data_IF_152055960606
#
_entry.id   IF_152055960606
#
_cell.length_a   1.000
_cell.length_b   1.000
_cell.length_c   1.000
_cell.angle_alpha   90.00
_cell.angle_beta   90.00
_cell.angle_gamma   90.00
#
_symmetry.space_group_name_H-M   'P 1'
#
loop_
_entity.id
_entity.type
_entity.pdbx_description
1 polymer ?
#
# COMPACT_ATOMS: atom_id res chain seq x y z
N UNK A 1 13.85 82.43 -17.48
CA UNK A 1 13.33 81.82 -16.53
C UNK A 1 12.35 81.00 -16.53
N UNK A 2 12.26 80.58 -17.99
CA UNK A 2 10.43 79.58 -18.05
C UNK A 2 10.77 78.06 -18.21
N UNK A 3 12.08 78.01 -19.12
CA UNK A 3 12.83 76.30 -19.70
C UNK A 3 12.89 75.75 -18.14
N UNK A 4 12.99 76.05 -17.00
CA UNK A 4 13.25 75.06 -15.84
C UNK A 4 12.22 74.52 -14.95
N UNK A 5 11.19 74.52 -15.24
CA UNK A 5 10.01 74.46 -14.73
C UNK A 5 8.97 73.25 -15.92
N UNK A 6 9.58 73.26 -17.06
CA UNK A 6 9.41 71.85 -17.82
C UNK A 6 10.06 70.52 -17.72
N UNK A 7 11.16 70.62 -17.83
CA UNK A 7 12.14 69.49 -17.37
C UNK A 7 11.68 69.11 -15.98
N UNK A 8 11.72 69.44 -15.12
CA UNK A 8 11.42 69.03 -13.95
C UNK A 8 9.91 67.74 -14.23
N UNK A 9 8.99 68.11 -14.70
CA UNK A 9 7.46 68.01 -14.94
C UNK A 9 7.72 66.56 -16.21
N UNK A 10 8.80 66.46 -17.00
CA UNK A 10 9.41 65.56 -17.72
C UNK A 10 9.47 64.32 -17.04
N UNK A 11 11.10 65.28 -16.17
CA UNK A 11 11.60 63.73 -15.41
C UNK A 11 10.82 62.81 -14.04
N UNK A 12 9.87 63.96 -13.82
CA UNK A 12 9.41 63.56 -12.81
C UNK A 12 7.69 62.60 -14.07
N UNK A 13 7.54 63.15 -14.43
CA UNK A 13 6.54 61.79 -15.78
C UNK A 13 7.09 60.75 -15.98
N UNK A 14 8.57 60.85 -17.02
CA UNK A 14 9.37 59.61 -16.93
C UNK A 14 9.88 58.54 -15.49
N UNK A 15 9.65 59.27 -14.52
CA UNK A 15 10.21 58.07 -13.13
C UNK A 15 8.79 57.85 -12.76
N UNK A 16 7.44 58.47 -12.57
CA UNK A 16 6.34 57.65 -13.16
C UNK A 16 6.05 56.67 -13.87
N UNK A 17 6.51 56.49 -15.30
CA UNK A 17 6.23 56.12 -15.87
C UNK A 17 7.41 54.49 -15.83
N UNK A 18 8.30 54.91 -15.10
CA UNK A 18 9.52 53.44 -15.36
C UNK A 18 8.61 53.05 -13.52
N UNK A 19 8.05 53.01 -12.66
CA UNK A 19 7.38 52.69 -11.75
C UNK A 19 6.19 51.63 -12.36
N UNK A 20 5.94 51.83 -13.50
CA UNK A 20 4.70 51.04 -14.09
C UNK A 20 4.82 50.31 -15.11
N UNK A 21 6.35 50.40 -15.85
CA UNK A 21 7.11 48.73 -16.11
C UNK A 21 6.93 47.58 -15.10
N UNK A 22 6.11 47.28 -15.29
CA UNK A 22 5.62 45.76 -15.13
C UNK A 22 6.76 45.47 -13.89
N UNK A 23 5.74 44.94 -12.53
CA UNK A 23 5.80 43.95 -11.72
C UNK A 23 5.75 42.75 -12.66
N UNK A 24 6.67 41.72 -12.72
CA UNK A 24 6.64 41.02 -13.53
C UNK A 24 5.32 39.90 -12.52
N UNK A 25 4.16 40.07 -12.24
CA UNK A 25 3.31 38.74 -11.42
C UNK A 25 3.90 37.41 -12.01
N UNK A 26 4.87 36.63 -11.53
CA UNK A 26 5.21 35.41 -11.35
C UNK A 26 4.27 34.90 -10.76
N UNK A 27 3.02 34.29 -12.05
CA UNK A 27 2.35 33.92 -11.51
C UNK A 27 2.54 32.53 -11.27
N UNK A 28 2.29 31.87 -9.87
CA UNK A 28 3.32 30.54 -9.48
C UNK A 28 3.12 29.41 -10.21
N UNK A 29 3.60 29.08 -11.31
CA UNK A 29 3.53 27.62 -11.74
C UNK A 29 2.63 26.92 -11.71
N UNK A 30 1.35 26.63 -12.17
CA UNK A 30 0.52 25.75 -11.62
C UNK A 30 0.97 24.38 -11.61
N UNK A 31 1.40 23.67 -10.65
CA UNK A 31 1.21 22.56 -10.18
C UNK A 31 0.55 21.80 -11.24
N UNK A 32 1.54 20.95 -12.49
CA UNK A 32 0.99 19.84 -13.20
C UNK A 32 0.72 18.55 -12.73
N UNK A 33 0.78 18.41 -11.66
CA UNK A 33 0.70 17.14 -11.29
C UNK A 33 -0.32 17.02 -10.03
N UNK A 34 -1.57 16.59 -9.68
CA UNK A 34 -2.02 16.72 -8.51
C UNK A 34 -2.19 15.04 -8.08
N UNK A 35 -2.11 15.06 -6.51
CA UNK A 35 -2.46 13.94 -5.63
C UNK A 35 -3.86 13.50 -5.58
N UNK A 36 -4.56 13.05 -6.09
CA UNK A 36 -5.94 12.64 -6.04
C UNK A 36 -6.25 12.04 -5.16
N UNK A 37 -5.74 10.83 -4.34
CA UNK A 37 -5.73 10.15 -3.39
C UNK A 37 -4.27 9.75 -3.04
N UNK A 38 -4.17 8.95 -1.62
CA UNK A 38 -2.88 9.22 -0.48
C UNK A 38 -3.05 8.24 0.61
N UNK A 39 -2.29 7.23 0.24
CA UNK A 39 -2.64 6.43 1.69
C UNK A 39 -1.01 6.26 2.33
N UNK A 40 -0.85 6.84 3.63
CA UNK A 40 0.54 6.55 4.05
C UNK A 40 0.68 5.67 5.47
N UNK A 41 0.95 4.58 5.16
CA UNK A 41 1.55 3.66 6.37
C UNK A 41 2.63 3.94 6.78
N UNK A 42 2.35 4.65 8.27
CA UNK A 42 3.82 4.52 9.23
C UNK A 42 3.68 3.67 10.18
N UNK A 43 4.90 2.82 9.79
CA UNK A 43 5.11 1.33 10.49
C UNK A 43 5.92 1.41 11.43
N UNK A 44 6.35 1.69 12.31
CA UNK A 44 7.40 1.41 14.02
C UNK A 44 7.79 0.27 13.68
N UNK A 45 9.08 -0.29 13.73
CA UNK A 45 8.97 -1.65 14.06
C UNK A 45 8.52 -2.89 13.55
N UNK A 46 8.56 -2.43 12.24
CA UNK A 46 7.50 -3.72 11.57
C UNK A 46 8.27 -5.16 11.27
N UNK A 47 9.25 -4.81 10.62
CA UNK A 47 9.83 -6.27 10.23
C UNK A 47 11.41 -5.87 10.12
N UNK A 48 11.84 -4.75 10.72
CA UNK A 48 13.38 -3.98 10.89
C UNK A 48 12.99 -3.08 12.39
N UNK A 49 13.79 -2.62 13.30
CA UNK A 49 13.66 -1.91 14.16
C UNK A 49 13.59 -0.51 13.36
N UNK A 50 14.41 -0.27 12.32
CA UNK A 50 13.45 1.35 11.58
C UNK A 50 11.91 1.63 11.81
N UNK A 51 11.59 2.80 11.21
CA UNK A 51 10.20 2.94 10.39
C UNK A 51 9.95 2.47 9.14
N UNK A 52 9.21 1.62 8.83
CA UNK A 52 8.96 1.31 7.07
C UNK A 52 7.55 2.12 6.80
N UNK A 53 7.99 3.36 6.05
CA UNK A 53 6.73 4.47 5.63
C UNK A 53 6.49 3.77 3.91
N UNK A 54 5.18 3.54 3.46
CA UNK A 54 4.52 2.86 2.34
C UNK A 54 3.10 3.85 2.36
N UNK A 55 3.54 4.64 0.79
CA UNK A 55 2.97 5.75 0.24
C UNK A 55 2.17 4.87 -1.27
N UNK A 56 0.52 5.18 -1.04
CA UNK A 56 0.45 4.81 -2.26
C UNK A 56 -0.21 5.73 -2.97
N UNK A 57 0.19 6.49 -4.09
CA UNK A 57 -0.10 7.69 -4.49
C UNK A 57 -0.67 7.35 -5.75
N UNK A 58 -1.97 8.13 -6.13
CA UNK A 58 -2.59 8.43 -7.34
C UNK A 58 -2.39 9.84 -7.91
N UNK A 59 -1.50 9.90 -8.66
CA UNK A 59 -1.05 11.05 -9.49
C UNK A 59 -1.68 11.21 -10.52
N UNK A 60 -2.22 12.82 -10.92
CA UNK A 60 -3.24 12.70 -12.10
C UNK A 60 -2.41 14.12 -12.72
N UNK A 61 -2.28 13.74 -14.06
CA UNK A 61 -2.02 15.17 -14.75
C UNK A 61 -3.27 16.09 -15.05
N UNK A 62 -3.13 17.53 -14.41
CA UNK A 62 -3.83 18.10 -14.51
C UNK A 62 -3.64 19.22 -15.52
N UNK A 63 -2.44 19.26 -16.65
CA UNK A 63 -2.61 20.09 -17.48
C UNK A 63 -3.69 19.65 -18.80
N UNK A 64 -3.36 20.40 -19.69
CA UNK A 64 -4.01 20.30 -21.11
C UNK A 64 -3.08 19.79 -22.16
N UNK A 65 -2.05 19.26 -21.65
CA UNK A 65 -1.16 18.55 -22.30
C UNK A 65 -0.42 17.19 -21.84
N UNK A 66 -0.15 16.24 -22.51
CA UNK A 66 0.58 15.26 -22.28
C UNK A 66 2.08 15.46 -21.47
N UNK A 67 2.23 15.11 -20.03
CA UNK A 67 3.10 15.15 -19.03
C UNK A 67 4.11 14.06 -19.09
N UNK A 68 5.62 14.26 -20.03
CA UNK A 68 6.12 13.16 -19.82
C UNK A 68 7.53 14.03 -18.96
N UNK A 69 7.21 14.62 -17.70
CA UNK A 69 8.22 15.29 -16.73
C UNK A 69 8.67 13.73 -15.44
N UNK A 70 9.08 14.03 -14.44
CA UNK A 70 10.02 13.29 -13.51
C UNK A 70 8.41 14.01 -12.09
N UNK A 71 8.10 12.80 -11.58
CA UNK A 71 7.65 13.29 -10.09
C UNK A 71 9.20 13.41 -8.83
N UNK A 72 8.97 14.16 -7.95
CA UNK A 72 9.96 14.78 -6.88
C UNK A 72 9.55 14.12 -5.83
N UNK A 73 10.22 13.19 -4.80
CA UNK A 73 9.50 12.94 -3.69
C UNK A 73 10.35 13.25 -2.26
N UNK A 74 10.01 13.95 -1.63
CA UNK A 74 11.14 14.27 -0.43
C UNK A 74 11.32 13.14 0.55
N UNK A 75 12.60 12.69 0.58
CA UNK A 75 13.04 11.62 1.86
C UNK A 75 13.93 12.13 2.56
N UNK A 76 13.56 11.85 4.14
CA UNK A 76 14.13 12.29 5.45
C UNK A 76 15.98 11.80 5.07
N UNK A 77 16.66 12.54 6.05
CA UNK A 77 18.13 12.61 5.49
C UNK A 77 18.26 11.04 6.33
N UNK A 78 18.87 10.26 5.31
CA UNK A 78 19.43 8.62 6.12
C UNK A 78 18.71 7.81 6.04
N UNK A 79 17.65 8.18 4.79
CA UNK A 79 16.75 7.03 4.44
C UNK A 79 16.89 5.68 3.83
N UNK A 80 17.03 4.72 3.95
CA UNK A 80 17.39 3.45 3.36
C UNK A 80 16.37 2.44 2.63
N UNK A 81 16.67 1.69 1.88
CA UNK A 81 16.00 0.81 0.84
C UNK A 81 14.69 1.43 0.48
N UNK A 82 15.20 2.00 -0.55
CA UNK A 82 13.95 2.93 -1.21
C UNK A 82 13.35 2.06 -2.57
N UNK A 83 12.04 2.42 -2.92
CA UNK A 83 11.42 1.18 -3.96
C UNK A 83 10.75 2.34 -4.49
N UNK A 84 10.13 2.52 -5.60
CA UNK A 84 9.24 2.92 -6.61
C UNK A 84 8.39 1.72 -7.32
N UNK A 85 7.24 1.27 -7.27
CA UNK A 85 6.48 0.80 -8.12
C UNK A 85 5.28 1.16 -8.95
N UNK A 86 4.94 0.86 -10.10
CA UNK A 86 3.71 1.38 -10.60
C UNK A 86 2.82 0.45 -10.53
N UNK A 87 2.09 0.14 -9.79
CA UNK A 87 0.65 -0.51 -9.35
C UNK A 87 -0.20 -1.19 -10.30
N UNK A 88 0.11 -0.19 -11.54
CA UNK A 88 -0.73 -1.13 -12.56
C UNK A 88 0.04 -2.25 -13.02
N UNK A 89 1.15 -2.73 -12.88
CA UNK A 89 2.25 -3.25 -13.46
C UNK A 89 1.96 -4.81 -12.79
N UNK A 90 1.89 -4.70 -11.87
CA UNK A 90 2.23 -6.24 -10.75
C UNK A 90 3.31 -5.68 -9.80
N UNK A 91 3.99 -6.41 -9.42
CA UNK A 91 4.83 -6.20 -8.46
C UNK A 91 6.41 -5.83 -9.46
N UNK A 92 6.86 -4.51 -9.17
CA UNK A 92 7.84 -4.01 -9.98
C UNK A 92 8.56 -2.63 -9.46
N UNK A 93 8.90 -3.46 -8.00
CA UNK A 93 9.70 -2.42 -7.47
C UNK A 93 11.03 -2.30 -8.42
N UNK A 94 11.31 -0.74 -8.49
CA UNK A 94 12.41 -0.12 -8.93
C UNK A 94 13.15 0.73 -8.27
N UNK A 95 14.47 0.09 -7.71
CA UNK A 95 15.15 1.35 -7.23
C UNK A 95 15.07 2.40 -8.16
N UNK A 96 14.89 3.53 -7.27
CA UNK A 96 14.50 5.16 -8.35
C UNK A 96 15.78 5.46 -8.28
N UNK A 97 15.95 6.75 -9.13
CA UNK A 97 17.31 8.32 -9.19
C UNK A 97 17.10 8.73 -7.53
N UNK A 98 18.37 8.56 -6.96
CA UNK A 98 18.29 9.65 -5.36
C UNK A 98 18.99 10.72 -5.90
N UNK A 99 18.34 12.30 -5.78
CA UNK A 99 19.19 13.36 -5.58
C UNK A 99 19.46 13.41 -3.95
N UNK A 100 20.85 13.60 -4.17
CA UNK A 100 21.36 13.64 -2.37
C UNK A 100 21.44 15.87 -2.21
N UNK A 101 20.61 16.60 -1.16
CA UNK A 101 20.83 17.62 -1.27
C UNK A 101 21.46 17.96 0.61
N UNK A 102 21.50 18.65 0.69
CA UNK A 102 22.30 19.14 2.02
C UNK A 102 20.79 19.21 3.35
N UNK A 103 19.62 19.40 3.27
CA UNK A 103 18.58 19.26 4.19
C UNK A 103 17.93 18.08 3.86
N UNK A 104 18.06 17.65 2.53
CA UNK A 104 16.88 16.16 2.34
C UNK A 104 17.39 16.06 1.17
N UNK A 105 17.00 14.37 1.01
CA UNK A 105 16.88 13.56 -0.14
C UNK A 105 16.04 13.88 -0.85
N UNK A 106 16.08 13.30 -1.98
CA UNK A 106 15.19 13.42 -3.11
C UNK A 106 15.18 12.48 -3.82
N UNK A 107 13.72 11.36 -4.12
CA UNK A 107 13.62 10.03 -5.35
C UNK A 107 13.21 11.34 -6.88
N UNK A 108 14.23 10.79 -7.83
CA UNK A 108 13.67 11.85 -8.84
C UNK A 108 13.19 10.42 -9.82
N UNK A 109 11.62 10.68 -10.30
CA UNK A 109 11.42 9.22 -11.09
C UNK A 109 10.85 9.67 -12.16
N UNK A 110 10.91 9.29 -13.20
CA UNK A 110 10.29 9.63 -14.87
C UNK A 110 9.31 8.82 -14.68
N UNK A 111 7.98 9.28 -15.06
CA UNK A 111 7.21 8.17 -15.72
C UNK A 111 7.19 7.49 -17.22
N UNK A 112 7.49 6.22 -17.75
CA UNK A 112 7.90 5.34 -18.73
C UNK A 112 7.08 5.81 -19.55
N UNK A 113 5.64 6.52 -19.77
CA UNK A 113 4.85 6.77 -20.45
C UNK A 113 4.38 8.00 -20.56
N UNK A 114 4.48 8.94 -21.11
CA UNK A 114 3.65 10.48 -21.08
C UNK A 114 1.95 9.97 -20.27
N UNK A 115 2.00 10.86 -19.15
CA UNK A 115 0.10 11.29 -19.12
C UNK A 115 -0.17 11.89 -19.54
N UNK A 116 -1.62 11.60 -19.92
CA UNK A 116 -2.43 11.90 -20.74
C UNK A 116 -3.03 12.99 -20.19
N UNK A 117 -3.57 14.20 -20.74
CA UNK A 117 -4.27 15.38 -19.94
C UNK A 117 -5.72 14.25 -18.74
N UNK A 118 -5.72 14.29 -17.41
CA UNK A 118 -6.30 14.01 -16.82
C UNK A 118 -6.50 12.45 -16.24
N UNK A 119 -5.40 11.85 -17.15
CA UNK A 119 -4.86 10.54 -16.94
C UNK A 119 -4.70 10.67 -15.08
N UNK A 120 -4.76 9.43 -14.36
CA UNK A 120 -4.43 9.28 -13.43
C UNK A 120 -3.40 8.04 -12.96
N UNK A 121 -2.44 7.90 -12.57
CA UNK A 121 -1.37 7.36 -12.64
C UNK A 121 -1.15 6.57 -11.00
N UNK A 122 -1.21 5.70 -10.76
CA UNK A 122 -1.26 4.35 -9.20
C UNK A 122 0.29 4.62 -8.76
N UNK A 123 0.79 4.88 -7.95
CA UNK A 123 2.48 4.38 -7.72
C UNK A 123 1.99 3.99 -6.32
N UNK A 124 3.49 3.11 -5.94
CA UNK A 124 3.65 2.68 -4.45
C UNK A 124 5.24 3.04 -4.20
N UNK A 125 5.16 4.02 -3.35
CA UNK A 125 6.60 4.64 -3.17
C UNK A 125 7.11 3.96 -1.76
N UNK A 126 8.00 3.34 -1.24
CA UNK A 126 8.43 2.62 0.33
C UNK A 126 9.86 3.12 0.31
N UNK A 127 9.87 3.21 2.08
CA UNK A 127 11.97 3.43 2.22
C UNK A 127 11.37 3.66 3.88
N UNK A 128 12.63 2.84 4.46
CA UNK A 128 12.72 2.90 6.08
C UNK A 128 13.74 4.49 6.35
N UNK A 129 13.35 4.72 7.35
CA UNK A 129 13.76 6.02 8.09
C UNK A 129 14.03 5.86 9.50
N UNK A 130 15.08 5.81 9.84
CA UNK A 130 14.76 5.85 11.64
C UNK A 130 15.30 7.26 12.52
N UNK A 131 14.35 7.57 12.91
CA UNK A 131 14.25 8.81 14.35
C UNK A 131 13.61 8.24 15.59
N UNK A 132 13.55 6.74 15.68
CA UNK A 132 13.56 6.61 16.89
C UNK A 132 14.02 6.83 17.80
N UNK A 133 13.76 7.43 19.02
CA UNK A 133 14.33 7.48 20.31
C UNK A 133 13.85 6.93 21.44
N UNK A 134 14.86 6.10 22.27
CA UNK A 134 14.17 5.76 23.43
C UNK A 134 14.50 4.03 23.84
N UNK A 135 14.08 3.70 24.89
CA UNK A 135 13.48 1.86 25.30
C UNK A 135 13.81 1.75 26.64
N UNK A 136 12.64 1.03 27.38
CA UNK A 136 11.14 0.64 26.64
C UNK A 136 10.96 1.67 26.36
N UNK A 137 10.33 3.01 26.57
CA UNK A 137 9.56 4.26 26.42
C UNK A 137 10.01 4.63 25.52
N UNK A 138 9.46 4.37 23.68
CA UNK A 138 9.61 5.27 22.74
C UNK A 138 9.26 6.55 21.99
N UNK A 139 9.65 7.33 21.20
CA UNK A 139 9.63 8.01 21.02
C UNK A 139 9.29 9.19 19.11
N UNK A 140 8.81 9.05 18.17
CA UNK A 140 9.28 9.39 16.66
C UNK A 140 8.24 10.73 16.35
N UNK A 141 8.96 11.71 15.17
CA UNK A 141 8.15 12.74 14.73
C UNK A 141 8.24 11.98 13.08
N UNK A 142 6.91 11.83 12.76
CA UNK A 142 7.12 11.16 11.07
C UNK A 142 6.40 13.16 10.80
N UNK A 143 7.03 13.41 10.03
CA UNK A 143 6.98 14.25 9.00
C UNK A 143 6.58 14.45 7.20
N UNK A 144 5.50 14.88 7.37
CA UNK A 144 5.09 15.08 5.72
C UNK A 144 4.98 16.22 5.18
N UNK A 145 5.96 16.52 3.84
CA UNK A 145 6.24 17.85 3.48
C UNK A 145 5.84 17.83 1.77
N UNK A 146 4.34 18.04 1.55
CA UNK A 146 4.25 17.95 0.61
C UNK A 146 4.13 18.87 -0.93
N UNK A 147 4.84 17.89 -1.58
CA UNK A 147 5.49 18.83 -2.88
C UNK A 147 4.27 19.26 -4.01
N UNK A 148 3.36 18.29 -3.72
CA UNK A 148 2.04 18.90 -4.61
C UNK A 148 0.94 19.22 -4.20
N UNK A 149 -0.04 19.77 -5.21
CA UNK A 149 -1.49 19.50 -4.32
C UNK A 149 -2.05 18.48 -4.30
N UNK A 150 -2.41 18.27 -2.81
CA UNK A 150 -2.91 16.80 -2.15
C UNK A 150 -4.78 16.88 -2.19
N UNK A 151 -5.49 16.45 -2.65
CA UNK A 151 -7.03 16.59 -2.69
C UNK A 151 -7.39 15.67 -1.14
N UNK A 152 -6.61 14.57 -1.39
CA UNK A 152 -7.23 13.76 0.03
C UNK A 152 -5.64 13.06 0.40
N UNK A 153 -5.88 12.77 1.69
CA UNK A 153 -4.51 11.85 1.93
C UNK A 153 -5.30 11.04 3.49
N UNK A 154 -5.16 9.51 3.42
CA UNK A 154 -5.11 9.04 4.82
C UNK A 154 -3.54 8.28 5.44
N UNK A 155 -3.34 9.09 6.73
CA UNK A 155 -2.47 8.60 7.92
C UNK A 155 -3.16 7.36 8.70
N UNK A 156 -2.05 6.32 8.40
CA UNK A 156 -2.26 5.38 8.99
C UNK A 156 -0.96 4.83 9.99
N UNK A 157 -1.36 5.41 11.56
CA UNK A 157 0.15 4.86 11.87
C UNK A 157 -0.22 3.34 12.70
N UNK A 158 0.90 3.17 12.69
CA UNK A 158 0.47 1.00 13.39
C UNK A 158 1.45 1.35 14.83
N UNK A 159 0.57 0.53 15.67
CA UNK A 159 1.34 0.24 16.76
C UNK A 159 1.98 -1.08 16.56
N UNK A 160 3.40 -1.07 16.91
CA UNK A 160 3.99 -2.42 16.70
C UNK A 160 3.86 -3.63 17.78
N UNK A 161 3.40 -4.50 17.48
CA UNK A 161 2.77 -5.98 17.93
C UNK A 161 3.97 -5.73 19.12
N UNK A 162 3.39 -6.10 20.29
CA UNK A 162 3.66 -6.37 22.20
C UNK A 162 4.10 -4.69 22.43
N UNK A 163 3.69 -3.58 21.56
CA UNK A 163 4.08 -2.57 22.01
C UNK A 163 2.30 -2.14 23.30
N UNK A 164 2.74 -1.20 24.38
CA UNK A 164 1.69 -0.88 24.64
C UNK A 164 1.38 1.06 25.24
N UNK A 165 0.32 1.32 25.74
CA UNK A 165 0.11 3.03 25.91
C UNK A 165 0.62 3.92 24.51
N UNK A 166 0.51 3.55 23.59
CA UNK A 166 0.42 4.42 22.53
C UNK A 166 -0.39 5.69 21.97
N UNK A 167 0.57 6.71 22.12
CA UNK A 167 -0.19 8.00 21.84
C UNK A 167 -0.07 8.90 20.46
N UNK A 168 -0.76 8.93 19.56
CA UNK A 168 -0.15 9.46 18.71
C UNK A 168 -0.85 10.85 18.52
N UNK A 169 -0.10 12.21 18.47
CA UNK A 169 -0.32 13.03 18.33
C UNK A 169 -0.64 13.87 16.94
N UNK A 170 -1.07 14.81 16.31
CA UNK A 170 -2.59 15.32 17.25
C UNK A 170 -3.60 13.71 16.93
N UNK A 171 -4.53 14.18 18.07
CA UNK A 171 -5.23 13.15 18.21
C UNK A 171 -5.87 12.29 16.63
N UNK A 172 -5.83 11.36 16.75
CA UNK A 172 -6.30 10.19 15.81
C UNK A 172 -7.75 9.72 15.81
N UNK A 173 -8.01 9.37 17.35
CA UNK A 173 -8.88 8.97 18.05
C UNK A 173 -8.50 7.25 18.15
N UNK A 174 -9.76 6.48 18.50
CA UNK A 174 -9.49 5.17 18.70
C UNK A 174 -9.04 4.14 17.30
N UNK A 175 -7.94 3.50 18.12
CA UNK A 175 -7.02 2.64 17.37
C UNK A 175 -8.01 1.51 16.83
N UNK A 176 -8.11 1.19 15.51
CA UNK A 176 -8.84 0.54 14.47
C UNK A 176 -8.12 -1.14 14.99
N UNK A 177 -9.00 -2.47 14.83
CA UNK A 177 -7.56 -3.34 14.21
C UNK A 177 -7.62 -3.13 12.43
N UNK A 178 -6.42 -3.29 12.19
CA UNK A 178 -5.35 -3.44 11.21
C UNK A 178 -5.68 -5.23 11.06
N UNK A 179 -5.28 -5.61 9.39
CA UNK A 179 -4.24 -6.73 9.27
C UNK A 179 -3.35 -7.10 9.86
N UNK A 180 -3.39 -8.51 9.93
CA UNK A 180 -2.22 -9.38 10.74
C UNK A 180 -2.60 -8.76 12.41
N UNK A 181 -3.59 -8.31 13.07
CA UNK A 181 -4.13 -7.99 14.54
C UNK A 181 -2.98 -7.06 14.88
N UNK A 182 -2.56 -5.91 14.28
CA UNK A 182 -2.04 -4.82 14.30
C UNK A 182 -3.54 -3.91 14.71
N UNK A 183 -2.79 -2.80 15.62
CA UNK A 183 -4.22 -1.46 15.94
C UNK A 183 -3.58 -0.82 15.06
N UNK A 184 -4.17 0.18 14.31
CA UNK A 184 -4.16 1.30 13.84
C UNK A 184 -4.67 2.53 14.09
N UNK A 185 -4.32 3.37 13.89
CA UNK A 185 -4.91 4.53 14.34
C UNK A 185 -5.01 5.86 13.12
N UNK A 186 -6.01 6.02 12.20
CA UNK A 186 -6.01 6.72 11.38
C UNK A 186 -6.74 8.10 11.53
N UNK A 187 -6.47 8.66 10.17
CA UNK A 187 -6.91 10.13 10.10
C UNK A 187 -6.61 10.75 8.96
N UNK A 188 -7.54 11.27 8.07
CA UNK A 188 -7.54 11.95 6.80
C UNK A 188 -7.22 13.45 7.23
N UNK A 189 -6.58 13.56 6.38
CA UNK A 189 -5.83 14.96 5.47
C UNK A 189 -6.53 15.53 4.30
N UNK A 190 -6.83 16.59 3.69
CA UNK A 190 -7.65 17.04 3.04
C UNK A 190 -6.70 18.37 2.10
N UNK A 191 -7.45 18.80 1.03
CA UNK A 191 -6.86 19.94 0.17
C UNK A 191 -5.28 20.26 1.14
N UNK A 192 -4.62 19.81 1.34
CA UNK A 192 -2.92 19.85 1.23
C UNK A 192 -2.61 20.37 -0.19
N UNK A 193 -1.85 22.01 0.25
CA UNK A 193 -1.47 22.86 -0.87
C UNK A 193 0.39 22.48 -0.96
N UNK A 194 0.94 22.58 -1.54
CA UNK A 194 2.47 22.47 -1.85
C UNK A 194 2.99 23.26 -0.68
N UNK A 195 4.28 22.62 -0.24
CA UNK A 195 4.77 22.79 1.21
C UNK A 195 4.11 22.91 2.30
N UNK A 196 2.93 22.73 2.81
CA UNK A 196 1.84 22.11 3.85
C UNK A 196 2.85 21.33 4.43
N UNK A 197 2.98 21.07 5.64
CA UNK A 197 3.80 20.31 6.69
C UNK A 197 2.80 19.49 7.68
N UNK A 198 2.26 18.21 7.82
CA UNK A 198 1.78 17.65 8.43
C UNK A 198 2.73 16.67 9.51
N UNK A 199 3.27 17.66 10.39
CA UNK A 199 3.59 16.38 11.38
C UNK A 199 2.87 15.95 12.65
N UNK A 200 3.32 14.43 12.24
CA UNK A 200 2.84 13.32 13.68
C UNK A 200 3.85 13.09 14.62
N UNK A 201 3.72 13.16 16.16
CA UNK A 201 3.97 12.70 17.03
C UNK A 201 3.64 11.56 17.40
N UNK A 202 4.32 10.88 17.73
CA UNK A 202 4.14 9.15 18.28
C UNK A 202 5.09 8.88 19.25
N UNK A 203 4.43 8.31 20.78
CA UNK A 203 4.99 7.63 21.71
C UNK A 203 4.15 6.02 21.95
N UNK A 204 5.33 5.45 22.20
CA UNK A 204 4.52 4.08 22.89
C UNK A 204 5.67 3.14 23.76
N UNK A 205 5.31 2.28 24.59
CA UNK A 205 5.87 1.58 25.34
C UNK A 205 6.19 0.39 24.89
N UNK A 206 7.50 -0.52 24.60
CA UNK A 206 8.08 -1.38 23.94
C UNK A 206 9.03 -2.10 24.69
N UNK A 207 9.14 -3.33 25.64
CA UNK A 207 10.30 -3.68 26.26
C UNK A 207 10.83 -4.48 25.27
N UNK A 208 9.68 -5.46 24.27
CA UNK A 208 10.33 -6.82 23.70
C UNK A 208 11.27 -5.98 22.41
N UNK A 209 12.59 -6.86 22.00
CA UNK A 209 13.50 -5.70 20.96
C UNK A 209 13.11 -6.28 19.58
N UNK A 210 12.69 -7.31 19.53
CA UNK A 210 12.04 -7.93 17.97
C UNK A 210 10.86 -6.77 17.48
N UNK A 211 11.36 -7.10 16.06
CA UNK A 211 9.90 -6.20 14.82
C UNK A 211 8.61 -7.35 15.27
N UNK A 212 7.84 -6.21 14.49
CA UNK A 212 6.53 -6.91 14.71
C UNK A 212 6.40 -8.47 14.03
N UNK A 213 6.80 -8.23 13.20
CA UNK A 213 7.06 -8.75 11.82
C UNK A 213 8.57 -9.73 11.91
N UNK A 214 8.32 -11.14 11.26
CA UNK A 214 9.83 -11.91 11.63
C UNK A 214 10.37 -11.02 10.42
N UNK A 215 11.59 -10.66 10.12
CA UNK A 215 12.36 -10.42 8.65
C UNK A 215 12.22 -11.40 8.00
N UNK A 216 11.91 -11.50 6.43
CA UNK A 216 11.93 -12.42 5.48
C UNK A 216 13.92 -12.85 5.47
N UNK A 217 14.07 -14.11 5.89
CA UNK A 217 15.41 -14.68 5.68
C UNK A 217 15.65 -14.27 4.22
N UNK A 218 17.15 -13.62 4.01
CA UNK A 218 17.58 -13.64 2.83
C UNK A 218 17.97 -15.04 2.26
N UNK A 219 17.78 -15.80 2.69
CA UNK A 219 18.56 -17.43 2.49
C UNK A 219 17.86 -17.85 1.08
N UNK A 220 18.25 -17.40 -0.01
CA UNK A 220 18.16 -18.18 -1.05
C UNK A 220 18.87 -17.57 -2.26
N UNK A 221 19.61 -16.25 -2.67
CA UNK A 221 20.78 -16.30 -3.29
C UNK A 221 22.45 -16.47 -2.50
N UNK A 222 22.21 -17.29 -2.35
CA UNK A 222 23.89 -18.13 -2.38
C UNK A 222 23.70 -19.58 -1.96
N UNK A 223 23.54 -20.60 -3.18
CA UNK A 223 24.22 -21.75 -3.19
C UNK A 223 25.17 -22.06 -4.43
N UNK A 224 25.71 -21.48 -4.92
CA UNK A 224 26.96 -21.57 -5.68
C UNK A 224 28.16 -21.23 -5.10
N UNK A 225 28.41 -22.13 -4.24
CA UNK A 225 29.80 -22.76 -4.38
C UNK A 225 30.27 -23.58 -3.41
N UNK A 226 30.78 -24.89 -3.77
CA UNK A 226 30.88 -25.86 -2.67
C UNK A 226 32.26 -25.87 -2.69
N UNK A 227 32.60 -25.90 -0.92
CA UNK A 227 33.46 -26.42 -0.50
C UNK A 227 33.55 -27.50 1.07
N UNK A 228 33.69 -28.62 0.71
CA UNK A 228 32.98 -29.76 1.60
C UNK A 228 34.11 -29.74 2.51
N UNK A 229 33.58 -29.95 3.77
CA UNK A 229 34.94 -30.94 4.77
C UNK A 229 33.41 -31.28 6.25
N UNK A 230 33.74 -32.35 7.26
CA UNK A 230 32.55 -33.05 7.64
C UNK A 230 32.73 -33.23 8.75
N UNK A 231 31.64 -33.15 9.64
CA UNK A 231 30.93 -33.96 10.60
C UNK A 231 29.97 -34.08 11.04
N UNK A 232 29.19 -35.18 11.24
CA UNK A 232 28.29 -36.00 12.06
C UNK A 232 27.24 -35.07 12.88
N UNK A 233 25.95 -34.97 12.75
CA UNK A 233 24.91 -34.85 13.90
C UNK A 233 23.96 -35.50 13.69
N UNK A 234 23.38 -37.23 13.27
CA UNK A 234 22.69 -37.96 12.98
C UNK A 234 21.51 -37.39 14.17
N UNK A 235 20.50 -37.54 13.71
CA UNK A 235 18.93 -37.16 14.03
C UNK A 235 17.94 -38.16 12.77
N UNK A 236 17.55 -39.67 13.85
CA UNK A 236 16.81 -40.38 13.69
C UNK A 236 15.55 -39.84 12.51
N UNK A 237 15.72 -40.50 11.27
CA UNK A 237 15.03 -41.02 10.58
C UNK A 237 13.30 -42.14 10.65
N UNK A 238 13.72 -42.15 11.91
CA UNK A 238 12.33 -43.33 12.64
C UNK A 238 10.68 -42.03 12.59
N UNK A 239 11.28 -40.77 12.54
CA UNK A 239 9.83 -39.85 12.87
C UNK A 239 9.02 -39.46 11.58
N UNK A 240 9.75 -39.56 10.73
CA UNK A 240 9.06 -38.98 9.31
C UNK A 240 7.86 -40.27 8.88
N UNK A 241 8.55 -41.65 9.21
CA UNK A 241 8.03 -42.53 8.74
C UNK A 241 6.58 -43.08 9.82
N UNK A 242 6.42 -42.14 10.78
CA UNK A 242 5.10 -42.64 11.51
C UNK A 242 4.35 -41.78 11.27
N UNK A 243 4.04 -40.36 10.65
CA UNK A 243 3.34 -39.07 9.97
C UNK A 243 3.05 -39.90 8.99
N UNK A 244 3.88 -40.25 7.92
CA UNK A 244 3.49 -41.14 6.53
C UNK A 244 2.65 -41.96 7.04
N UNK A 245 2.95 -42.84 7.53
CA UNK A 245 1.60 -43.75 7.51
C UNK A 245 0.03 -43.51 8.40
N UNK A 246 0.31 -42.32 9.34
CA UNK A 246 -1.04 -42.05 10.19
C UNK A 246 -1.56 -41.67 9.10
N UNK A 247 -0.82 -40.55 8.18
CA UNK A 247 -1.97 -40.21 7.33
C UNK A 247 -2.67 -41.29 5.69
N UNK A 248 -1.62 -42.01 5.77
CA UNK A 248 -2.57 -43.22 4.64
C UNK A 248 -3.47 -43.85 5.29
N UNK A 249 -3.19 -44.37 6.58
CA UNK A 249 -4.71 -44.70 7.48
C UNK A 249 -5.94 -43.89 7.45
N UNK A 250 -5.43 -42.72 7.62
CA UNK A 250 -6.69 -41.70 7.76
C UNK A 250 -7.65 -41.76 6.53
N UNK A 251 -6.60 -41.31 5.33
CA UNK A 251 -7.13 -41.38 4.06
C UNK A 251 -7.88 -42.54 3.74
N UNK A 252 -7.60 -44.15 3.63
CA UNK A 252 -8.23 -45.37 3.48
C UNK A 252 -9.42 -45.09 3.78
N UNK A 253 -9.30 -44.56 5.37
CA UNK A 253 -10.70 -44.98 6.56
C UNK A 253 -11.99 -43.62 5.56
N UNK A 254 -11.52 -42.47 5.10
CA UNK A 254 -12.22 -41.48 4.56
C UNK A 254 -12.97 -42.34 3.24
N UNK A 255 -12.33 -42.78 2.45
CA UNK A 255 -12.51 -43.36 1.24
C UNK A 255 -13.29 -44.28 1.31
N UNK A 256 -13.14 -45.72 2.28
CA UNK A 256 -14.22 -46.67 2.66
C UNK A 256 -15.53 -46.40 2.98
N UNK A 257 -15.32 -45.47 3.94
CA UNK A 257 -16.70 -44.74 4.10
C UNK A 257 -17.67 -44.18 3.63
N UNK A 258 -16.86 -43.79 2.34
CA UNK A 258 -17.53 -42.53 0.87
C UNK A 258 -18.03 -43.78 0.18
N UNK A 259 -17.70 -45.15 -0.24
CA UNK A 259 -17.89 -46.01 -1.28
C UNK A 259 -18.81 -46.90 -0.21
N UNK A 260 -19.22 -46.84 0.67
CA UNK A 260 -20.54 -47.91 1.57
C UNK A 260 -21.44 -47.05 1.73
N UNK A 261 -22.16 -45.99 1.16
CA UNK A 261 -23.39 -45.51 1.85
C UNK A 261 -24.39 -46.00 0.30
N UNK A 262 -25.61 -46.27 0.52
CA UNK A 262 -26.31 -47.11 -0.54
C UNK A 262 -27.92 -45.47 -0.25
N UNK A 263 -27.77 -45.28 -1.79
CA UNK A 263 -28.59 -44.06 -2.12
C UNK A 263 -29.95 -44.60 -1.39
N UNK A 264 -30.45 -43.55 -0.70
CA UNK A 264 -32.04 -43.25 -0.45
C UNK A 264 -33.14 -43.27 -1.72
N UNK A 265 -33.86 -43.76 -1.67
CA UNK A 265 -34.93 -43.36 -2.74
C UNK A 265 -36.08 -42.08 -2.07
N UNK A 266 -36.40 -41.21 -3.42
CA UNK A 266 -36.92 -40.25 -3.24
C UNK A 266 -38.28 -40.05 -3.37
N UNK A 267 -39.71 -39.98 -2.53
CA UNK A 267 -40.60 -40.12 -2.54
C UNK A 267 -41.66 -38.51 -2.97
N UNK A 268 -42.51 -38.50 -3.69
CA UNK A 268 -42.54 -37.11 -4.20
C UNK A 268 -44.50 -36.42 -4.02
N UNK A 269 -44.30 -35.38 -3.50
CA UNK A 269 -45.68 -34.86 -3.68
C UNK A 269 -46.36 -34.35 -2.36
N UNK A 270 -46.51 -33.31 -1.91
CA UNK A 270 -47.89 -33.03 -1.88
C UNK A 270 -47.68 -31.25 -1.59
N UNK A 271 -48.88 -30.26 -1.75
CA UNK A 271 -49.31 -29.20 -1.86
C UNK A 271 -49.48 -28.08 -0.40
N UNK A 272 -49.45 -27.20 -0.62
CA UNK A 272 -50.09 -26.38 0.53
C UNK A 272 -49.51 -25.42 1.80
N UNK A 273 -49.55 -24.03 1.93
CA UNK A 273 -50.33 -22.71 1.90
C UNK A 273 -49.56 -21.98 2.28
N UNK A 274 -49.71 -19.91 2.03
CA UNK A 274 -49.24 -19.11 2.58
C UNK A 274 -49.18 -18.64 3.95
N UNK A 275 -48.38 -18.01 4.43
CA UNK A 275 -48.37 -16.58 5.04
C UNK A 275 -46.98 -16.01 5.29
N UNK A 276 -47.65 -14.25 5.16
CA UNK A 276 -46.26 -13.43 5.17
C UNK A 276 -45.21 -13.18 6.54
N UNK A 277 -44.30 -13.22 5.39
CA UNK A 277 -43.23 -12.03 6.44
C UNK A 277 -41.58 -11.52 6.26
N UNK A 278 -41.37 -10.60 5.75
CA UNK A 278 -40.47 -9.94 4.26
C UNK A 278 -39.08 -10.02 5.06
N UNK A 279 -38.01 -10.97 4.24
CA UNK A 279 -36.71 -10.46 4.17
C UNK A 279 -36.19 -10.79 3.17
N UNK A 280 -35.42 -9.67 2.54
CA UNK A 280 -34.53 -9.87 1.08
C UNK A 280 -33.79 -11.43 1.11
N UNK A 281 -33.63 -11.67 -0.33
CA UNK A 281 -33.80 -13.32 -0.85
C UNK A 281 -32.80 -14.08 -1.01
N UNK A 282 -32.75 -15.01 -0.80
CA UNK A 282 -31.74 -16.21 -0.69
C UNK A 282 -31.18 -16.22 -2.46
N UNK A 283 -31.60 -15.16 -3.32
CA UNK A 283 -31.63 -15.72 -5.33
C UNK A 283 -30.36 -14.80 -5.14
N UNK A 284 -29.30 -13.88 -4.69
CA UNK A 284 -28.21 -13.25 -4.87
C UNK A 284 -27.15 -14.45 -4.05
N UNK A 285 -27.18 -15.27 -3.07
CA UNK A 285 -26.61 -16.15 -2.46
C UNK A 285 -26.51 -17.20 -3.31
N UNK A 286 -27.79 -17.62 -3.87
CA UNK A 286 -27.50 -18.96 -4.65
C UNK A 286 -26.96 -18.72 -5.91
N UNK A 287 -26.91 -17.35 -6.33
CA UNK A 287 -26.10 -17.43 -7.79
C UNK A 287 -24.13 -17.52 -7.62
N UNK A 288 -24.24 -17.50 -6.36
CA UNK A 288 -22.52 -17.60 -5.75
C UNK A 288 -22.64 -19.24 -5.57
N UNK A 289 -23.36 -20.26 -5.45
CA UNK A 289 -23.05 -21.30 -4.88
C UNK A 289 -23.06 -22.60 -5.86
N UNK A 290 -23.64 -22.68 -7.58
CA UNK A 290 -23.91 -23.35 -8.01
C UNK A 290 -22.65 -23.24 -9.27
N UNK A 291 -21.94 -24.08 -9.11
CA UNK A 291 -21.43 -24.48 -10.66
C UNK A 291 -21.95 -25.01 -11.90
N UNK A 292 -22.65 -24.15 -12.48
CA UNK A 292 -23.13 -25.31 -13.97
C UNK A 292 -22.21 -25.15 -15.24
N UNK A 293 -21.15 -26.49 -14.79
CA UNK A 293 -20.82 -27.04 -15.82
C UNK A 293 -20.73 -26.57 -16.92
N UNK A 294 -19.53 -25.47 -17.21
CA UNK A 294 -19.02 -24.52 -18.39
C UNK A 294 -17.73 -23.55 -18.10
N UNK A 295 -16.82 -24.11 -19.10
CA UNK A 295 -15.30 -24.01 -19.01
C UNK A 295 -15.73 -22.26 -18.89
N UNK A 296 -14.92 -21.98 -17.85
CA UNK A 296 -14.72 -20.12 -17.51
C UNK A 296 -14.12 -19.57 -19.06
N UNK A 297 -14.97 -18.57 -19.30
CA UNK A 297 -14.42 -17.58 -20.90
C UNK A 297 -12.91 -16.36 -19.59
N UNK A 298 -12.07 -16.70 -20.58
CA UNK A 298 -11.10 -16.03 -20.39
C UNK A 298 -11.17 -14.76 -19.81
N UNK A 299 -12.46 -13.75 -20.05
CA UNK A 299 -12.75 -12.86 -19.69
C UNK A 299 -13.28 -12.58 -18.35
N UNK A 300 -13.69 -13.71 -17.50
CA UNK A 300 -14.72 -13.66 -16.31
C UNK A 300 -13.64 -14.28 -14.96
N UNK A 301 -12.56 -15.01 -15.28
CA UNK A 301 -11.20 -15.43 -15.08
C UNK A 301 -10.21 -14.17 -14.92
N UNK A 302 -9.87 -13.28 -16.14
CA UNK A 302 -9.44 -12.25 -15.59
C UNK A 302 -9.98 -10.86 -15.02
N UNK A 303 -11.21 -11.24 -14.79
CA UNK A 303 -12.29 -9.63 -13.96
C UNK A 303 -11.89 -10.54 -12.62
N UNK A 304 -12.36 -11.81 -12.49
CA UNK A 304 -11.79 -12.48 -10.43
C UNK A 304 -10.00 -12.36 -9.98
N UNK A 305 -9.40 -12.69 -11.30
CA UNK A 305 -8.17 -12.65 -10.46
C UNK A 305 -7.77 -11.10 -10.30
N UNK A 306 -8.58 -9.57 -10.89
CA UNK A 306 -8.36 -8.40 -10.51
C UNK A 306 -9.39 -7.84 -9.02
N UNK A 307 -10.61 -8.52 -9.13
CA UNK A 307 -11.21 -8.81 -8.18
C UNK A 307 -9.71 -9.04 -6.60
N UNK A 308 -9.56 -10.29 -6.80
CA UNK A 308 -9.15 -10.70 -5.17
C UNK A 308 -7.36 -9.92 -5.58
N UNK A 309 -6.77 -8.91 -6.31
CA UNK A 309 -6.26 -8.28 -6.45
C UNK A 309 -6.30 -6.74 -5.60
N UNK A 310 -7.75 -6.53 -5.80
CA UNK A 310 -8.40 -5.33 -5.19
C UNK A 310 -8.92 -5.45 -3.35
N UNK A 311 -8.96 -6.83 -3.51
CA UNK A 311 -9.41 -7.50 -2.10
C UNK A 311 -8.11 -7.71 -1.65
N UNK A 312 -6.95 -7.76 -1.90
CA UNK A 312 -5.74 -7.48 -1.10
C UNK A 312 -5.12 -6.22 -1.28
N UNK A 313 -5.11 -4.86 -2.02
CA UNK A 313 -4.65 -4.08 -2.22
C UNK A 313 -5.67 -3.33 -1.00
N UNK A 314 -6.87 -3.15 -0.94
CA UNK A 314 -7.72 -2.87 0.06
C UNK A 314 -7.42 -3.16 1.64
N UNK A 315 -6.88 -4.44 1.92
CA UNK A 315 -5.97 -5.11 3.06
C UNK A 315 -7.92 -6.13 3.08
N UNK A 316 -8.70 -6.83 2.17
CA UNK A 316 -9.50 -7.67 2.89
C UNK A 316 -9.19 -8.69 3.05
N UNK A 317 -8.25 -9.09 2.19
CA UNK A 317 -7.63 -10.37 2.29
C UNK A 317 -6.22 -10.72 2.55
N UNK A 318 -6.07 -11.69 3.49
CA UNK A 318 -4.01 -11.88 3.74
C UNK A 318 -3.37 -11.97 2.35
N UNK A 319 -1.83 -12.25 2.40
CA UNK A 319 -1.60 -12.65 1.07
C UNK A 319 -1.72 -13.71 1.05
N UNK A 320 -1.81 -14.71 2.22
CA UNK A 320 -1.86 -16.09 2.21
C UNK A 320 -3.24 -16.85 1.58
N UNK A 321 -4.18 -15.91 2.00
CA UNK A 321 -5.14 -16.15 1.60
C UNK A 321 -5.74 -15.85 0.48
N UNK A 322 -4.98 -14.85 -0.52
CA UNK A 322 -4.82 -14.25 -1.85
C UNK A 322 -4.09 -15.05 -2.76
N UNK A 323 -2.99 -16.21 -1.97
CA UNK A 323 -2.28 -17.44 -2.74
C UNK A 323 -3.17 -18.13 -2.85
N UNK A 324 -3.74 -18.93 -1.81
CA UNK A 324 -4.78 -19.71 -1.83
C UNK A 324 -5.94 -19.44 -2.81
N UNK A 325 -6.51 -18.61 -2.82
CA UNK A 325 -8.33 -18.18 -3.79
C UNK A 325 -7.46 -18.28 -5.21
N UNK A 326 -5.95 -17.43 -5.67
CA UNK A 326 -5.47 -17.37 -6.90
C UNK A 326 -5.11 -19.08 -7.47
N UNK A 327 -4.58 -20.01 -6.49
CA UNK A 327 -4.57 -20.89 -6.83
C UNK A 327 -5.36 -21.84 -7.16
N UNK A 328 -6.64 -22.16 -6.66
CA UNK A 328 -8.07 -22.32 -6.50
C UNK A 328 -8.72 -21.54 -7.77
N UNK A 329 -8.72 -20.21 -7.91
CA UNK A 329 -8.89 -19.88 -9.78
C UNK A 329 -7.82 -20.18 -10.82
N UNK A 330 -7.08 -21.02 -10.48
CA UNK A 330 -5.61 -21.68 -11.52
C UNK A 330 -6.48 -22.97 -11.63
N UNK A 331 -6.70 -23.83 -10.79
CA UNK A 331 -7.16 -24.95 -10.54
C UNK A 331 -8.73 -24.72 -11.82
N UNK A 332 -9.00 -24.14 -11.27
CA UNK A 332 -10.44 -24.35 -12.40
C UNK A 332 -10.14 -23.89 -13.94
N UNK A 333 -9.05 -23.26 -14.07
CA UNK A 333 -8.74 -22.86 -14.95
C UNK A 333 -8.25 -24.04 -16.51
N UNK A 334 -7.56 -25.10 -15.65
CA UNK A 334 -7.17 -26.62 -15.93
C UNK A 334 -7.84 -27.57 -15.94
N UNK A 335 -8.96 -27.54 -15.19
CA UNK A 335 -10.23 -28.74 -14.96
C UNK A 335 -11.18 -28.69 -16.64
#
# INVERSE_FOLDING_TARGET
>A
MRQSKAKKYVFALIMVLSLMIGTKTTFAETSKLEIMNMDINVMPEYDTPDILLIYSVDFKNTSDQPYSGEFVWNLPKNSKRYTVADKTKGDNHLEPTIKHNEKNDQIVWKFPTPLQPGETKSLQIEYYYNNLEGGPDKTFVYEYISEYPVAKAQVSVYQPKKASNMVVTPDFGQAQTGYEGFSVYKKELKDLKPGSNAQIKVSYTKSDPNPSVAPLSEQQVQSGLSTQSPQNKRTSSAVVLIFLAAFVGVLGLIIYKAMSRKPIPIHRNRKQEYEHEEFITDEEFRKLQNPSNKQPSHKKLKADKRKLRDALLSGRISEETYHQLLAELNEEEDS
#
